data_IF_131210545970
#
_entry.id   IF_131210545970
#
_cell.length_a   1.000
_cell.length_b   1.000
_cell.length_c   1.000
_cell.angle_alpha   90.00
_cell.angle_beta   90.00
_cell.angle_gamma   90.00
#
_symmetry.space_group_name_H-M   'P 1'
#
loop_
_entity.id
_entity.type
_entity.pdbx_description
1 polymer ?
#
# COMPACT_ATOMS: atom_id res chain seq x y z
N UNK A 1 -11.48 10.07 -7.76
CA UNK A 1 -10.76 9.48 -7.89
C UNK A 1 -9.57 10.08 -6.83
N UNK A 2 -9.03 9.41 -6.09
CA UNK A 2 -7.58 9.78 -5.10
C UNK A 2 -6.54 10.28 -5.84
N UNK A 3 -5.87 9.21 -6.14
CA UNK A 3 -4.67 9.09 -7.03
C UNK A 3 -4.55 7.96 -8.11
N UNK A 4 -2.93 7.50 -7.55
CA UNK A 4 -2.41 6.35 -8.27
C UNK A 4 -1.63 5.71 -7.08
N UNK A 5 -1.61 4.08 -7.53
CA UNK A 5 -1.51 3.65 -6.04
C UNK A 5 0.31 2.83 -6.94
N UNK A 6 1.01 3.14 -5.31
CA UNK A 6 2.49 2.41 -5.94
C UNK A 6 2.94 1.96 -4.80
N UNK A 7 3.44 0.66 -4.99
CA UNK A 7 3.83 -0.62 -4.29
C UNK A 7 5.28 0.17 -3.54
N UNK A 8 5.96 0.42 -4.06
CA UNK A 8 7.29 0.96 -3.88
C UNK A 8 7.65 2.58 -3.85
N UNK A 9 8.50 3.02 -3.87
CA UNK A 9 8.89 4.51 -3.80
C UNK A 9 9.78 4.62 -5.44
N UNK A 10 9.61 3.54 -6.20
CA UNK A 10 10.11 4.01 -7.87
C UNK A 10 10.35 2.67 -8.01
N UNK A 11 10.49 3.14 -9.59
CA UNK A 11 11.02 1.87 -10.79
C UNK A 11 11.59 0.42 -10.25
N UNK A 12 12.93 0.92 -9.83
CA UNK A 12 14.04 0.01 -9.25
C UNK A 12 14.16 -0.04 -7.55
N UNK A 13 13.07 0.19 -7.11
CA UNK A 13 12.82 -0.02 -5.79
C UNK A 13 12.25 -1.39 -5.58
N UNK A 14 12.43 -2.06 -4.02
CA UNK A 14 11.44 -3.10 -3.67
C UNK A 14 9.81 -2.45 -3.60
N UNK A 15 9.54 -3.50 -3.24
CA UNK A 15 7.75 -2.97 -2.83
C UNK A 15 7.87 -2.61 -0.95
N UNK A 16 7.14 -2.13 -0.75
CA UNK A 16 7.03 -1.72 0.73
C UNK A 16 6.97 -2.97 1.61
N UNK A 17 6.25 -3.96 0.79
CA UNK A 17 5.34 -4.96 1.60
C UNK A 17 5.40 -5.97 0.64
N UNK A 18 4.94 -7.26 0.85
CA UNK A 18 4.81 -8.40 -0.13
C UNK A 18 3.62 -9.27 0.49
N UNK A 19 3.11 -10.36 0.28
CA UNK A 19 1.95 -11.02 0.70
C UNK A 19 3.22 -11.83 1.34
N UNK A 20 2.31 -12.58 2.73
CA UNK A 20 3.23 -13.33 3.14
C UNK A 20 4.13 -12.43 4.44
N UNK A 21 4.18 -11.15 4.24
CA UNK A 21 5.20 -10.53 5.39
C UNK A 21 4.15 -10.32 6.87
N UNK A 22 4.86 -10.23 7.63
CA UNK A 22 4.19 -9.30 8.30
C UNK A 22 4.27 -7.93 8.83
N UNK A 23 3.36 -7.25 9.32
CA UNK A 23 3.92 -5.94 8.98
C UNK A 23 3.07 -5.27 10.37
N UNK A 24 3.36 -3.49 11.23
CA UNK A 24 3.46 -3.41 12.49
C UNK A 24 2.36 -2.23 11.89
N UNK A 25 1.61 -1.66 12.83
CA UNK A 25 0.55 -0.69 12.84
C UNK A 25 1.61 0.46 12.53
N UNK A 26 1.58 0.85 11.90
CA UNK A 26 2.18 2.57 11.00
C UNK A 26 3.43 2.23 10.60
N UNK A 27 3.98 1.36 10.30
CA UNK A 27 4.52 0.56 9.03
C UNK A 27 3.80 1.20 7.56
N UNK A 28 4.85 1.87 6.76
CA UNK A 28 4.76 2.23 5.89
C UNK A 28 4.65 0.87 4.59
N UNK A 29 3.27 0.79 3.65
CA UNK A 29 2.59 -0.22 2.73
C UNK A 29 2.59 0.18 1.26
N UNK A 30 2.19 1.51 0.83
CA UNK A 30 2.27 2.22 -0.56
C UNK A 30 2.50 3.30 -0.21
N UNK A 31 2.00 3.63 -1.35
CA UNK A 31 2.76 5.16 -1.61
C UNK A 31 0.91 5.42 -2.69
N UNK A 32 0.41 6.44 -2.45
CA UNK A 32 -0.60 6.83 -3.47
C UNK A 32 -0.13 8.39 -3.69
N UNK A 33 -0.06 8.85 -5.07
CA UNK A 33 0.40 9.86 -5.94
C UNK A 33 -0.88 10.60 -5.97
N UNK A 34 -0.93 12.09 -5.86
CA UNK A 34 -1.90 12.76 -6.10
C UNK A 34 -1.71 14.34 -6.39
N UNK A 35 -1.86 14.85 -7.16
CA UNK A 35 -1.19 16.07 -7.82
C UNK A 35 0.26 16.55 -7.41
N UNK A 36 0.90 15.61 -7.62
CA UNK A 36 2.61 15.64 -7.68
C UNK A 36 2.69 15.67 -6.30
N UNK A 37 2.17 14.95 -5.34
CA UNK A 37 2.10 14.81 -4.05
C UNK A 37 2.33 13.39 -3.77
N UNK A 38 3.41 12.84 -3.19
CA UNK A 38 3.42 11.34 -2.52
C UNK A 38 3.34 10.85 -1.28
N UNK A 39 2.04 10.44 -0.90
CA UNK A 39 1.42 10.50 0.49
C UNK A 39 2.18 8.83 0.92
N UNK A 40 2.55 8.62 1.71
CA UNK A 40 2.74 7.17 2.64
C UNK A 40 1.71 6.83 2.94
N UNK A 41 1.04 5.21 2.93
CA UNK A 41 0.45 5.62 3.68
C UNK A 41 0.63 4.10 4.28
N UNK A 42 -0.10 3.95 5.87
CA UNK A 42 0.57 3.35 6.96
C UNK A 42 -0.48 2.35 7.26
N UNK A 43 0.47 1.22 7.77
CA UNK A 43 -0.63 0.00 8.21
C UNK A 43 -1.20 0.51 9.41
N UNK A 44 -2.69 0.09 9.45
CA UNK A 44 -3.71 0.49 10.47
C UNK A 44 -3.54 -0.08 11.66
N UNK A 45 -3.21 -1.64 11.66
CA UNK A 45 -3.22 -2.41 12.40
C UNK A 45 -2.09 -3.89 11.91
N UNK A 46 -1.65 -3.99 13.33
CA UNK A 46 -0.73 -5.03 13.25
C UNK A 46 -0.91 -6.38 12.44
N UNK A 47 -0.58 -7.19 11.78
CA UNK A 47 -0.77 -8.20 10.79
C UNK A 47 0.10 -8.55 9.72
N UNK A 48 -0.33 -9.77 8.98
CA UNK A 48 0.06 -10.21 7.87
C UNK A 48 -0.68 -9.76 6.49
N UNK A 49 0.19 -9.63 5.81
CA UNK A 49 -0.20 -9.08 4.57
C UNK A 49 -0.74 -10.66 3.87
N UNK A 50 -1.60 -10.97 3.55
CA UNK A 50 -2.42 -11.74 2.75
C UNK A 50 -2.61 -11.41 1.11
N UNK A 51 -3.46 -10.26 1.09
CA UNK A 51 -3.28 -10.48 -0.26
C UNK A 51 -2.91 -8.69 -0.83
N UNK A 52 -2.62 -8.40 -1.80
CA UNK A 52 -2.22 -7.10 -2.39
C UNK A 52 -3.90 -6.75 -3.41
N UNK A 53 -4.81 -6.09 -3.37
CA UNK A 53 -5.75 -6.15 -3.55
C UNK A 53 -5.88 -5.08 -5.55
N UNK A 54 -4.76 -4.21 -5.39
CA UNK A 54 -4.54 -3.52 -6.63
C UNK A 54 -3.44 -3.80 -7.20
N UNK A 55 -3.22 -3.62 -8.32
CA UNK A 55 -2.03 -3.29 -9.76
C UNK A 55 -1.07 -2.01 -9.17
N UNK A 56 0.18 -2.71 -9.06
CA UNK A 56 1.25 -1.41 -8.93
C UNK A 56 0.79 -0.52 -10.29
N UNK A 57 0.92 1.14 -9.64
CA UNK A 57 0.59 2.06 -11.12
C UNK A 57 -0.79 1.83 -11.47
N UNK A 58 -2.02 2.07 -10.82
CA UNK A 58 -3.03 1.71 -11.38
C UNK A 58 -3.58 3.30 -10.29
N UNK A 59 -5.02 3.83 -10.92
CA UNK A 59 -5.81 4.48 -10.60
C UNK A 59 -6.69 3.54 -9.10
N UNK A 60 -6.67 4.59 -7.70
CA UNK A 60 -7.42 4.25 -6.35
C UNK A 60 -8.51 5.28 -6.23
N UNK A 61 -9.08 4.78 -5.94
CA UNK A 61 -10.65 5.94 -5.66
C UNK A 61 -10.84 5.84 -4.19
N UNK A 62 -11.95 6.68 -3.24
CA UNK A 62 -11.32 6.82 -2.14
C UNK A 62 -12.24 5.68 -1.44
N UNK A 63 -11.58 5.12 0.09
CA UNK A 63 -12.10 4.16 0.63
C UNK A 63 -12.24 2.53 -0.21
N UNK A 64 -11.27 2.71 -1.38
CA UNK A 64 -11.05 1.18 -2.17
C UNK A 64 -10.00 0.43 -1.29
N UNK A 65 -10.52 -0.63 -0.83
CA UNK A 65 -9.84 -1.62 -0.35
C UNK A 65 -8.32 -1.87 -0.81
N UNK A 66 -6.80 -1.75 -0.71
CA UNK A 66 -5.60 -1.66 -1.15
C UNK A 66 -5.15 -3.03 -0.86
N UNK A 67 -4.87 -3.43 0.53
CA UNK A 67 -4.67 -4.53 0.57
C UNK A 67 -5.54 -5.70 1.56
N UNK A 68 -5.54 -6.66 2.14
CA UNK A 68 -6.10 -7.43 3.00
C UNK A 68 -5.20 -8.63 3.55
N UNK A 69 -4.97 -7.85 4.93
CA UNK A 69 -4.62 -8.37 6.02
C UNK A 69 -4.69 -8.97 7.45
N UNK A 70 -4.45 -10.05 7.41
CA UNK A 70 -5.00 -11.18 8.86
C UNK A 70 -4.24 -10.48 9.90
N UNK A 71 -5.13 -9.83 11.05
CA UNK A 71 -4.65 -9.27 12.22
C UNK A 71 -3.92 -10.12 12.80
N UNK A 72 -3.18 -9.33 13.75
CA UNK A 72 -2.22 -10.58 14.77
C UNK A 72 -2.94 -10.98 15.72
#
# INVERSE_FOLDING_TARGET
MIGTFYRSSGPDKEPFVSVGQSVNKGETVCIIEAMKLFNEIEAEFTGKIVKVLVDDATPVEYDQPLFLIDPA
#
